data_IF_216339015168
#
_entry.id   IF_216339015168
#
_cell.length_a   1.000
_cell.length_b   1.000
_cell.length_c   1.000
_cell.angle_alpha   90.00
_cell.angle_beta   90.00
_cell.angle_gamma   90.00
#
_symmetry.space_group_name_H-M   'P 1'
#
loop_
_entity.id
_entity.type
_entity.pdbx_description
1 polymer ?
#
# COMPACT_ATOMS: atom_id res chain seq x y z
N UNK A 1 60.58 43.79 4.49
CA UNK A 1 60.42 42.92 5.09
C UNK A 1 59.80 42.65 5.96
N UNK A 2 58.26 41.67 6.05
CA UNK A 2 57.49 41.80 7.53
C UNK A 2 56.78 40.76 6.49
N UNK A 3 56.54 39.46 7.55
CA UNK A 3 55.55 38.13 7.07
C UNK A 3 54.07 38.70 7.37
N UNK A 4 53.45 38.00 6.27
CA UNK A 4 52.61 36.82 7.39
C UNK A 4 51.41 36.63 6.17
N UNK A 5 51.88 35.30 5.29
CA UNK A 5 50.24 34.57 4.31
C UNK A 5 50.06 33.36 5.52
N UNK A 6 48.68 33.43 5.92
CA UNK A 6 48.20 32.15 7.08
C UNK A 6 47.87 31.43 5.68
N UNK A 7 48.30 30.03 6.04
CA UNK A 7 47.89 28.90 5.46
C UNK A 7 46.08 27.98 5.97
N UNK A 8 45.28 28.84 5.42
CA UNK A 8 44.29 28.13 5.62
C UNK A 8 44.07 27.30 5.32
N UNK A 9 43.94 26.36 6.34
CA UNK A 9 43.92 24.71 6.06
C UNK A 9 42.21 24.59 6.37
N UNK A 10 41.77 24.05 4.75
CA UNK A 10 40.46 24.29 3.86
C UNK A 10 40.14 22.46 4.64
N UNK A 11 39.60 22.24 5.67
CA UNK A 11 39.45 20.44 5.87
C UNK A 11 37.85 20.48 4.38
N UNK A 12 38.43 19.44 3.46
CA UNK A 12 36.91 18.98 2.32
C UNK A 12 36.72 17.80 2.88
N UNK A 13 35.74 18.31 4.07
CA UNK A 13 35.21 16.72 3.98
C UNK A 13 34.24 16.54 3.12
N UNK A 14 33.98 15.93 2.10
CA UNK A 14 32.98 15.38 1.52
C UNK A 14 32.23 14.71 2.48
N UNK A 15 30.86 15.11 2.61
CA UNK A 15 30.15 13.43 3.61
C UNK A 15 30.02 12.95 2.17
N UNK A 16 30.79 11.58 2.81
CA UNK A 16 30.22 10.40 1.62
C UNK A 16 28.19 10.40 2.12
N UNK A 17 27.56 10.31 0.70
CA UNK A 17 26.32 10.36 0.63
C UNK A 17 26.22 9.04 0.58
N UNK A 18 25.67 8.21 1.56
CA UNK A 18 25.52 6.97 1.68
C UNK A 18 24.20 6.67 1.01
N UNK A 19 24.15 5.86 -0.50
CA UNK A 19 22.77 6.06 -1.12
C UNK A 19 21.64 5.10 -0.03
N UNK A 20 21.03 5.76 0.32
CA UNK A 20 20.27 4.68 1.11
C UNK A 20 18.87 4.24 0.26
N UNK A 21 19.36 2.70 0.48
CA UNK A 21 18.93 1.71 -0.68
C UNK A 21 17.22 2.05 -0.21
N UNK A 22 16.40 2.51 -1.13
CA UNK A 22 15.48 3.52 -0.13
C UNK A 22 14.52 2.05 -0.29
N UNK A 23 13.87 1.42 0.73
CA UNK A 23 12.98 0.28 0.83
C UNK A 23 11.66 0.74 -0.39
N UNK A 24 11.36 -0.12 -1.09
CA UNK A 24 10.37 -0.22 -2.15
C UNK A 24 9.30 -1.46 -1.93
N UNK A 25 7.75 -0.87 -1.99
CA UNK A 25 6.71 -1.98 -1.59
C UNK A 25 6.71 -2.80 -2.90
N UNK A 26 6.93 -3.84 -2.72
CA UNK A 26 6.36 -5.11 -3.85
C UNK A 26 5.20 -5.87 -4.09
N UNK A 27 4.65 -6.09 -2.78
CA UNK A 27 3.27 -6.87 -3.17
C UNK A 27 2.35 -7.07 -1.20
N UNK A 28 1.25 -6.65 -1.66
CA UNK A 28 0.73 -6.68 -0.50
C UNK A 28 -0.16 -8.03 -0.46
N UNK A 29 -0.09 -8.66 0.45
CA UNK A 29 -0.39 -10.10 0.97
C UNK A 29 -1.69 -10.21 2.33
N UNK A 30 -2.88 -10.12 1.21
CA UNK A 30 -4.22 -10.24 2.17
C UNK A 30 -4.37 -11.54 2.12
N UNK A 31 -4.44 -12.39 3.65
CA UNK A 31 -5.03 -14.23 3.72
C UNK A 31 -6.18 -13.57 4.46
N UNK A 32 -7.20 -14.28 4.04
CA UNK A 32 -8.93 -14.47 4.61
C UNK A 32 -8.75 -15.63 4.93
N UNK A 33 -9.63 -16.22 6.02
CA UNK A 33 -10.21 -17.29 6.84
C UNK A 33 -11.12 -17.62 5.22
N UNK A 34 -11.35 -19.24 5.64
CA UNK A 34 -12.47 -19.98 4.96
C UNK A 34 -13.58 -19.17 5.21
N UNK A 35 -14.35 -18.78 6.44
CA UNK A 35 -15.13 -18.06 6.84
C UNK A 35 -15.17 -16.73 6.75
N UNK A 36 -14.52 -16.14 6.43
CA UNK A 36 -13.99 -14.81 6.12
C UNK A 36 -14.26 -13.60 7.41
N UNK A 37 -14.15 -14.38 8.35
CA UNK A 37 -13.74 -13.70 9.98
C UNK A 37 -12.93 -12.86 9.80
N UNK A 38 -11.58 -13.69 9.60
CA UNK A 38 -10.03 -13.19 9.53
C UNK A 38 -9.60 -12.49 8.69
N UNK A 39 -9.23 -11.70 8.70
CA UNK A 39 -8.25 -10.69 7.32
C UNK A 39 -6.85 -10.08 8.16
N UNK A 40 -5.71 -11.30 7.36
CA UNK A 40 -4.66 -10.64 7.77
C UNK A 40 -4.16 -9.94 6.72
N UNK A 41 -2.79 -9.25 6.80
CA UNK A 41 -2.24 -8.13 6.04
C UNK A 41 -0.57 -7.98 5.75
N UNK A 42 -0.34 -8.82 4.92
CA UNK A 42 1.73 -8.94 4.80
C UNK A 42 2.15 -7.92 3.73
N UNK A 43 3.02 -7.22 4.25
CA UNK A 43 3.71 -6.15 3.13
C UNK A 43 5.29 -6.89 3.16
N UNK A 44 5.45 -7.18 1.17
CA UNK A 44 6.28 -7.14 1.04
C UNK A 44 7.03 -5.88 0.33
N UNK A 45 8.52 -5.46 1.18
CA UNK A 45 9.25 -4.88 0.88
C UNK A 45 10.66 -5.52 -0.02
N UNK A 46 11.42 -4.36 -0.52
CA UNK A 46 12.51 -5.00 -1.49
C UNK A 46 13.82 -5.08 -0.28
N UNK A 47 14.68 -6.47 -1.12
CA UNK A 47 15.60 -6.63 -0.18
C UNK A 47 14.95 -7.61 1.07
N UNK A 48 14.07 -8.65 0.86
CA UNK A 48 13.46 -9.90 0.98
C UNK A 48 12.90 -9.24 2.63
N UNK A 49 12.55 -8.18 2.94
CA UNK A 49 11.86 -8.11 4.15
C UNK A 49 10.41 -7.82 4.09
N UNK A 50 9.63 -8.55 5.04
CA UNK A 50 8.39 -8.53 5.44
C UNK A 50 7.76 -7.68 6.45
N UNK A 51 6.76 -7.08 6.45
CA UNK A 51 5.84 -6.42 7.53
C UNK A 51 4.83 -7.43 8.04
N UNK A 52 4.67 -8.09 9.06
CA UNK A 52 3.62 -8.18 9.53
C UNK A 52 2.77 -7.50 9.88
N UNK A 53 1.14 -6.99 9.87
CA UNK A 53 0.26 -6.27 10.16
C UNK A 53 -0.65 -6.92 10.86
N UNK A 54 -0.27 -8.55 10.80
CA UNK A 54 -1.24 -9.41 11.78
C UNK A 54 -2.74 -9.04 11.42
N UNK A 55 -3.89 -9.41 12.15
CA UNK A 55 -5.30 -9.30 11.75
C UNK A 55 -5.91 -8.38 12.37
N UNK A 56 -6.53 -7.63 11.79
CA UNK A 56 -7.14 -6.43 11.64
C UNK A 56 -8.80 -6.86 10.84
N UNK A 57 -10.33 -6.36 11.66
CA UNK A 57 -11.03 -5.93 10.77
C UNK A 57 -11.65 -5.15 10.15
N UNK A 58 -10.31 -3.14 10.22
CA UNK A 58 -10.75 -3.10 8.92
C UNK A 58 -9.86 -3.22 7.47
N UNK A 59 -9.22 -4.57 7.45
CA UNK A 59 -8.31 -5.33 6.39
C UNK A 59 -9.74 -6.19 5.99
N UNK A 60 -10.80 -5.90 6.32
CA UNK A 60 -11.65 -6.53 5.33
C UNK A 60 -12.18 -5.50 4.42
N UNK A 61 -12.35 -4.58 4.73
CA UNK A 61 -12.59 -2.96 3.82
C UNK A 61 -11.77 -3.48 2.48
N UNK A 62 -10.07 -3.25 2.72
CA UNK A 62 -9.09 -3.72 1.88
C UNK A 62 -9.04 -4.73 0.94
N UNK A 63 -9.59 -5.76 1.60
CA UNK A 63 -9.94 -6.92 1.05
C UNK A 63 -11.15 -6.86 -0.28
N UNK A 64 -12.25 -5.86 0.36
CA UNK A 64 -13.56 -5.79 -0.59
C UNK A 64 -13.11 -4.97 -1.70
N UNK A 65 -12.35 -3.59 -1.57
CA UNK A 65 -11.52 -3.12 -2.49
C UNK A 65 -10.19 -4.04 -3.92
N UNK A 66 -9.34 -4.99 -2.67
CA UNK A 66 -8.92 -5.87 -4.21
C UNK A 66 -10.16 -6.38 -4.80
N UNK A 67 -10.72 -6.75 -3.91
CA UNK A 67 -11.62 -8.42 -4.96
C UNK A 67 -12.28 -7.49 -5.95
N UNK A 68 -12.55 -6.20 -6.01
CA UNK A 68 -13.22 -4.95 -6.94
C UNK A 68 -12.41 -5.12 -8.44
N UNK A 69 -11.40 -4.59 -7.57
CA UNK A 69 -10.47 -4.33 -8.90
C UNK A 69 -9.75 -5.49 -9.56
N UNK A 70 -10.11 -6.82 -9.07
CA UNK A 70 -9.08 -8.00 -9.60
C UNK A 70 -10.37 -8.11 -10.55
N UNK A 71 -11.63 -8.20 -10.14
CA UNK A 71 -12.90 -8.56 -10.75
C UNK A 71 -13.38 -7.61 -11.83
N UNK A 72 -12.77 -6.59 -11.82
CA UNK A 72 -12.75 -5.69 -13.29
C UNK A 72 -11.67 -6.13 -14.02
N UNK A 73 -10.48 -6.50 -13.49
CA UNK A 73 -9.41 -6.88 -14.14
C UNK A 73 -9.59 -8.10 -14.85
N UNK A 74 -10.03 -9.11 -14.68
CA UNK A 74 -10.93 -10.57 -15.24
C UNK A 74 -11.59 -9.88 -16.49
N UNK A 75 -12.49 -8.80 -16.29
CA UNK A 75 -13.40 -8.32 -16.79
C UNK A 75 -12.93 -7.48 -18.47
N UNK A 76 -11.60 -7.66 -17.89
CA UNK A 76 -11.05 -6.87 -19.12
C UNK A 76 -11.18 -5.11 -19.15
N UNK A 77 -11.29 -4.59 -17.87
CA UNK A 77 -12.01 -3.23 -17.80
C UNK A 77 -10.42 -2.36 -17.47
N UNK A 78 -10.38 -1.15 -18.43
CA UNK A 78 -8.87 -0.57 -18.61
C UNK A 78 -8.74 -0.07 -17.36
N UNK A 79 -7.34 -0.44 -16.90
CA UNK A 79 -6.61 0.19 -15.69
C UNK A 79 -7.06 1.52 -14.67
N UNK A 80 -7.26 2.47 -15.35
CA UNK A 80 -7.51 3.69 -14.98
C UNK A 80 -9.41 3.48 -14.62
N UNK A 81 -9.94 2.52 -14.78
CA UNK A 81 -11.72 2.59 -14.54
C UNK A 81 -11.60 1.35 -13.29
N UNK A 82 -10.37 0.63 -13.06
CA UNK A 82 -10.73 -0.68 -12.31
C UNK A 82 -10.80 -0.42 -11.06
N UNK A 83 -12.04 -1.17 -10.49
CA UNK A 83 -11.54 -1.33 -8.66
C UNK A 83 -12.66 -0.29 -8.37
N UNK A 84 -12.79 0.81 -8.69
CA UNK A 84 -13.79 1.57 -8.09
C UNK A 84 -15.26 1.18 -7.69
N UNK A 85 -15.40 1.95 -6.30
CA UNK A 85 -16.14 1.50 -5.76
C UNK A 85 -16.97 2.67 -4.81
N UNK A 86 -17.98 3.05 -5.04
CA UNK A 86 -18.83 4.11 -4.36
C UNK A 86 -18.84 3.68 -2.92
N UNK A 87 -18.36 5.19 -2.36
CA UNK A 87 -18.25 4.67 -0.70
C UNK A 87 -19.77 4.26 0.03
N UNK A 88 -20.43 4.63 -0.37
CA UNK A 88 -22.29 4.32 0.32
C UNK A 88 -22.45 2.89 0.33
N UNK A 89 -21.98 2.78 -1.16
CA UNK A 89 -22.30 1.23 -1.99
C UNK A 89 -21.13 -0.23 -1.39
N UNK A 90 -19.91 0.59 -0.72
CA UNK A 90 -18.91 -0.10 -0.18
C UNK A 90 -19.33 -0.84 1.56
N UNK A 91 -19.65 0.84 1.76
CA UNK A 91 -20.47 0.72 3.66
C UNK A 91 -21.79 0.12 3.27
N UNK A 92 -22.26 -0.03 3.06
CA UNK A 92 -23.40 -1.08 2.08
C UNK A 92 -22.97 -2.69 2.36
N UNK A 93 -22.18 -2.83 1.48
CA UNK A 93 -21.51 -4.50 1.44
C UNK A 93 -20.82 -4.64 2.41
N UNK A 94 -20.67 -3.71 2.96
CA UNK A 94 -19.77 -3.98 4.28
C UNK A 94 -20.59 -3.85 5.68
N UNK A 95 -22.28 -4.00 5.38
CA UNK A 95 -22.96 -3.74 6.68
C UNK A 95 -22.39 -2.39 7.73
N UNK A 96 -22.01 -1.56 7.28
CA UNK A 96 -21.50 -0.53 8.21
C UNK A 96 -22.22 0.92 7.42
N UNK A 97 -22.07 1.78 8.40
CA UNK A 97 -22.45 2.99 8.05
C UNK A 97 -21.74 3.60 7.71
N UNK A 98 -21.37 5.23 6.76
CA UNK A 98 -20.41 5.46 6.07
C UNK A 98 -19.65 6.28 7.09
N UNK A 99 -20.03 6.93 8.00
CA UNK A 99 -18.72 7.09 9.23
C UNK A 99 -18.08 6.07 9.78
N UNK A 100 -18.40 4.84 10.30
CA UNK A 100 -17.84 3.65 10.25
C UNK A 100 -16.44 3.28 9.30
N UNK A 101 -17.17 3.28 8.28
CA UNK A 101 -16.35 2.87 7.04
C UNK A 101 -14.88 4.14 6.78
N UNK A 102 -15.38 5.27 7.23
CA UNK A 102 -14.17 6.73 6.97
C UNK A 102 -13.07 5.72 8.42
N UNK A 103 -13.98 5.41 9.48
CA UNK A 103 -13.01 5.02 10.68
C UNK A 103 -12.13 3.91 10.37
N UNK A 104 -12.63 3.12 9.93
CA UNK A 104 -11.79 1.56 9.34
C UNK A 104 -10.71 2.33 8.39
N UNK A 105 -10.60 3.07 7.31
CA UNK A 105 -9.44 3.63 6.30
C UNK A 105 -8.55 4.43 6.86
N UNK A 106 -9.60 5.42 7.78
CA UNK A 106 -8.00 5.82 8.78
C UNK A 106 -7.55 5.13 9.58
N UNK A 107 -8.10 3.78 9.82
CA UNK A 107 -7.34 3.22 10.95
C UNK A 107 -6.31 2.39 10.06
N UNK A 108 -6.73 1.62 8.92
CA UNK A 108 -6.48 1.34 8.10
C UNK A 108 -4.68 1.81 7.44
N UNK A 109 -5.01 3.30 7.21
CA UNK A 109 -3.86 3.89 6.73
C UNK A 109 -3.06 4.35 7.36
N UNK A 110 -3.37 4.40 8.48
CA UNK A 110 -2.49 4.57 10.24
C UNK A 110 -1.85 3.56 10.48
N UNK A 111 -2.13 2.49 10.38
CA UNK A 111 -1.64 1.29 10.82
C UNK A 111 -0.65 1.14 9.36
N UNK A 112 -0.40 1.05 8.63
CA UNK A 112 0.62 1.20 7.24
C UNK A 112 1.14 1.95 7.43
N UNK A 113 0.95 3.18 8.09
CA UNK A 113 2.19 4.49 7.74
C UNK A 113 3.27 4.20 9.29
N UNK A 114 2.51 3.73 9.80
CA UNK A 114 3.18 3.22 11.42
C UNK A 114 4.25 1.69 10.75
N UNK A 115 3.49 1.07 10.12
CA UNK A 115 4.65 -0.35 9.68
C UNK A 115 5.52 0.06 8.30
N UNK A 116 5.47 1.06 7.50
CA UNK A 116 6.30 1.64 6.40
C UNK A 116 7.56 2.44 6.62
N UNK A 117 8.46 2.08 5.98
CA UNK A 117 9.77 3.07 6.40
C UNK A 117 9.51 4.38 5.91
N UNK A 118 10.23 5.16 6.52
CA UNK A 118 10.18 6.68 6.10
C UNK A 118 10.31 6.71 4.98
N UNK A 119 9.26 7.66 4.16
CA UNK A 119 9.57 8.00 2.83
C UNK A 119 8.73 7.53 1.54
N UNK A 120 7.66 6.12 2.43
CA UNK A 120 7.15 6.19 1.27
C UNK A 120 5.36 6.39 1.38
N UNK A 121 4.44 6.60 0.34
CA UNK A 121 3.12 7.51 0.75
C UNK A 121 2.37 5.88 0.31
N UNK A 122 1.37 6.75 1.84
CA UNK A 122 -0.21 5.95 1.76
C UNK A 122 -0.90 5.99 1.17
N UNK A 123 -1.19 7.20 -0.20
CA UNK A 123 -2.23 7.34 -1.07
C UNK A 123 -2.00 5.76 -2.43
N UNK A 124 -1.06 5.42 -2.32
CA UNK A 124 -0.48 4.40 -2.79
C UNK A 124 -1.65 3.03 -2.73
N UNK A 125 -2.21 3.36 -1.10
CA UNK A 125 -2.41 1.38 -1.13
C UNK A 125 -4.15 1.88 -1.39
N UNK A 126 -4.72 2.88 -0.77
CA UNK A 126 -5.86 3.37 -1.38
C UNK A 126 -6.22 4.71 -1.85
N UNK A 127 -6.54 4.84 -3.10
CA UNK A 127 -7.11 6.02 -4.04
C UNK A 127 -8.52 6.33 -3.52
N UNK A 128 -8.56 7.42 -4.02
CA UNK A 128 -9.78 8.53 -3.82
C UNK A 128 -10.00 9.02 -4.73
N UNK A 129 -11.57 9.30 -5.29
CA UNK A 129 -12.23 9.94 -6.55
C UNK A 129 -13.56 10.88 -5.94
N UNK A 130 -13.68 11.45 -6.39
CA UNK A 130 -15.18 11.93 -6.32
C UNK A 130 -15.89 11.13 -5.60
N UNK A 131 -15.96 10.77 -4.10
CA UNK A 131 -16.42 10.01 -3.47
C UNK A 131 -16.51 8.39 -3.62
N UNK A 132 -15.36 8.58 -4.35
CA UNK A 132 -15.33 6.41 -4.58
C UNK A 132 -13.96 6.07 -3.64
N UNK A 133 -13.62 4.90 -4.09
CA UNK A 133 -12.59 4.39 -3.19
C UNK A 133 -12.05 3.47 -3.93
N UNK A 134 -11.03 2.86 -4.37
CA UNK A 134 -10.19 1.75 -4.89
C UNK A 134 -9.23 1.09 -4.00
N UNK A 135 -8.82 -0.18 -4.40
CA UNK A 135 -7.25 -0.79 -3.76
C UNK A 135 -6.25 -0.14 -5.27
N UNK A 136 -5.57 0.99 -4.41
CA UNK A 136 -4.76 1.20 -5.10
C UNK A 136 -3.97 0.58 -6.43
N UNK A 137 -3.10 1.49 -6.51
CA UNK A 137 -1.96 0.71 -8.04
C UNK A 137 -0.92 0.04 -7.43
N UNK A 138 -1.04 -1.43 -6.75
CA UNK A 138 0.29 -1.86 -6.29
C UNK A 138 0.09 -3.58 -6.18
N UNK A 139 1.06 -4.51 -6.67
CA UNK A 139 0.79 -5.73 -6.96
C UNK A 139 -0.20 -6.20 -5.64
N UNK A 140 -0.71 -7.05 -5.76
CA UNK A 140 -1.56 -8.05 -3.85
C UNK A 140 -2.09 -9.19 -4.96
N UNK A 141 -1.71 -9.93 -3.94
CA UNK A 141 -2.62 -10.95 -3.83
C UNK A 141 -3.68 -11.64 -2.73
N UNK A 142 -4.56 -12.25 -2.97
CA UNK A 142 -5.72 -12.82 -1.90
C UNK A 142 -5.18 -14.46 -2.08
N UNK A 143 -4.90 -14.81 -0.46
CA UNK A 143 -4.86 -15.92 -0.08
C UNK A 143 -6.18 -16.28 0.77
N UNK A 144 -6.85 -17.31 0.30
CA UNK A 144 -8.06 -18.00 1.01
C UNK A 144 -8.14 -18.60 1.50
N UNK A 145 -7.77 -19.23 3.11
CA UNK A 145 -7.54 -20.68 3.72
C UNK A 145 -5.67 -20.77 3.18
N UNK A 146 -5.57 -21.95 2.41
CA UNK A 146 -4.29 -22.38 1.73
C UNK A 146 -4.45 -22.25 0.11
N UNK A 147 -5.35 -21.56 -0.40
CA UNK A 147 -5.57 -21.29 -2.14
C UNK A 147 -5.49 -19.69 -2.48
N UNK A 148 -5.14 -19.78 -3.20
CA UNK A 148 -4.79 -18.50 -3.85
C UNK A 148 -6.16 -18.38 -4.42
N UNK A 149 -6.91 -17.22 -4.32
CA UNK A 149 -8.32 -16.82 -4.77
C UNK A 149 -7.90 -15.76 -5.87
N UNK A 150 -6.81 -14.81 -6.23
CA UNK A 150 -6.33 -14.95 -7.25
C UNK A 150 -5.18 -13.21 -6.55
N UNK A 151 -4.35 -12.72 -7.87
CA UNK A 151 -3.30 -11.93 -7.68
C UNK A 151 -3.56 -11.07 -8.73
N UNK A 152 -3.30 -9.94 -8.63
CA UNK A 152 -3.06 -8.62 -9.37
C UNK A 152 -1.60 -8.24 -9.17
N UNK A 153 -0.94 -8.21 -10.24
CA UNK A 153 0.06 -7.71 -11.10
C UNK A 153 -0.13 -6.49 -11.60
N UNK A 154 0.61 -5.49 -11.13
CA UNK A 154 0.87 -4.41 -12.20
C UNK A 154 0.96 -4.34 -13.75
N UNK A 155 -0.22 -3.84 -13.99
CA UNK A 155 -0.21 -3.79 -16.01
C UNK A 155 1.34 -2.91 -16.32
N UNK A 156 2.11 -4.12 -17.05
CA UNK A 156 3.16 -3.03 -17.87
C UNK A 156 2.24 -2.36 -18.71
N UNK A 157 2.35 -0.94 -18.52
CA UNK A 157 1.65 0.06 -19.36
C UNK A 157 2.71 0.34 -20.61
N UNK A 158 2.33 -0.03 -21.84
CA UNK A 158 3.03 0.16 -23.30
C UNK A 158 2.95 1.59 -23.19
N UNK A 159 4.47 2.23 -23.02
CA UNK A 159 4.89 3.81 -23.23
C UNK A 159 4.36 3.91 -24.45
#
# INVERSE_FOLDING_TARGET
MSLNSKLDFKWNTQPVVLKQTQASLQQLRLQVSLNEEHVYLNISLSGEQELDLGERSHHYCLLTLARQRLSDARRGIDVSGQGWLNRKELAHMLGLDPSHLNIQIHRLRQQIAEALPSGMQLDEVVERRRGELRFGALPFCIVRGSSIEGEYLLPCNPV
#
